data_IF_568609164801
#
_entry.id   IF_568609164801
#
_cell.length_a   1.000
_cell.length_b   1.000
_cell.length_c   1.000
_cell.angle_alpha   90.00
_cell.angle_beta   90.00
_cell.angle_gamma   90.00
#
_symmetry.space_group_name_H-M   'P 1'
#
loop_
_entity.id
_entity.type
_entity.pdbx_description
1 polymer ?
#
# COMPACT_ATOMS: atom_id res chain seq x y z
N UNK A 1 36.80 44.55 -3.80
CA UNK A 1 35.76 43.96 -2.71
C UNK A 1 34.73 44.40 -2.73
N UNK A 2 33.32 43.20 -3.01
CA UNK A 2 33.52 42.03 -2.20
C UNK A 2 32.99 41.16 -2.71
N UNK A 3 32.93 39.96 -2.95
CA UNK A 3 32.62 38.21 -3.15
C UNK A 3 31.62 38.24 -2.37
N UNK A 4 30.36 38.23 -2.62
CA UNK A 4 29.14 37.53 -1.74
C UNK A 4 28.96 36.20 -2.32
N UNK A 5 29.60 34.73 -1.64
CA UNK A 5 29.71 33.92 -1.71
C UNK A 5 28.00 33.43 -0.94
N UNK A 6 26.60 33.23 -1.24
CA UNK A 6 25.86 32.48 -1.04
C UNK A 6 26.18 30.99 -0.62
N UNK A 7 26.04 30.90 0.19
CA UNK A 7 26.63 28.61 0.88
C UNK A 7 24.91 28.60 0.65
N UNK A 8 24.02 27.99 -0.35
CA UNK A 8 22.93 27.06 0.14
C UNK A 8 23.30 26.62 1.73
N UNK A 9 22.55 27.18 2.79
CA UNK A 9 22.02 26.66 3.81
C UNK A 9 21.36 25.12 3.57
N UNK A 10 21.79 24.02 4.33
CA UNK A 10 21.19 22.86 4.32
C UNK A 10 19.44 22.71 4.20
N UNK A 11 18.86 22.71 3.13
CA UNK A 11 17.52 21.90 3.51
C UNK A 11 16.95 21.73 4.20
N UNK A 12 16.59 21.56 5.83
CA UNK A 12 16.14 20.37 6.46
C UNK A 12 14.73 20.43 6.29
N UNK A 13 15.17 18.97 4.85
CA UNK A 13 13.89 18.37 4.35
C UNK A 13 13.49 17.17 5.80
N UNK A 14 12.13 17.67 5.86
CA UNK A 14 11.72 16.64 6.75
C UNK A 14 11.59 15.20 5.93
N UNK A 15 11.06 14.39 6.70
CA UNK A 15 11.02 13.17 6.24
C UNK A 15 9.86 12.91 4.93
N UNK A 16 10.22 12.73 3.92
CA UNK A 16 8.82 12.66 3.38
C UNK A 16 7.94 11.37 3.34
N UNK A 17 6.52 12.11 4.04
CA UNK A 17 5.57 11.09 4.16
C UNK A 17 5.34 9.43 3.59
N UNK A 18 5.13 8.79 3.84
CA UNK A 18 4.70 7.19 2.73
C UNK A 18 3.63 7.65 2.47
N UNK A 19 3.29 7.65 1.05
CA UNK A 19 1.87 7.31 0.69
C UNK A 19 2.05 5.98 -0.09
N UNK A 20 0.90 5.59 0.00
CA UNK A 20 0.62 3.97 -0.57
C UNK A 20 -0.73 4.04 -1.44
N UNK A 21 -0.87 3.93 -2.54
CA UNK A 21 -2.37 3.85 -3.65
C UNK A 21 -2.41 2.36 -4.03
N UNK A 22 -3.71 2.06 -4.51
CA UNK A 22 -3.73 0.97 -4.85
C UNK A 22 -4.72 0.86 -6.44
N UNK A 23 -5.32 0.45 -7.20
CA UNK A 23 -5.98 0.83 -8.10
C UNK A 23 -5.65 -0.53 -9.26
N UNK A 24 -6.68 -0.61 -9.66
CA UNK A 24 -6.86 -1.92 -10.86
C UNK A 24 -5.94 -1.89 -12.12
N UNK A 25 -5.20 -2.89 -11.96
CA UNK A 25 -3.76 -3.16 -13.01
C UNK A 25 -4.56 -2.81 -14.16
N UNK A 26 -4.96 -2.10 -14.93
CA UNK A 26 -4.83 -1.27 -16.40
C UNK A 26 -3.46 -1.82 -17.09
N UNK A 27 -3.76 -1.85 -18.75
CA UNK A 27 -2.44 -2.40 -19.69
C UNK A 27 -1.67 -0.81 -19.47
N UNK A 28 -2.24 0.19 -19.77
CA UNK A 28 -1.86 1.97 -19.72
C UNK A 28 -1.18 2.03 -18.06
N UNK A 29 -1.05 1.52 -17.44
CA UNK A 29 -0.62 1.35 -15.92
C UNK A 29 0.25 0.98 -15.90
N UNK A 30 0.18 -0.47 -16.56
CA UNK A 30 1.17 -1.69 -16.52
C UNK A 30 2.38 -1.33 -17.32
N UNK A 31 2.29 -0.22 -18.36
CA UNK A 31 2.93 0.21 -19.49
C UNK A 31 3.91 0.84 -19.31
N UNK A 32 3.62 1.38 -18.01
CA UNK A 32 4.23 2.93 -17.56
C UNK A 32 5.59 2.13 -16.57
N UNK A 33 5.73 1.24 -16.25
CA UNK A 33 7.12 0.57 -15.20
C UNK A 33 7.59 -0.64 -16.25
N UNK A 34 9.31 -0.47 -16.18
CA UNK A 34 9.55 -1.39 -16.83
C UNK A 34 9.56 -2.85 -15.65
N UNK A 35 9.37 -2.59 -14.82
CA UNK A 35 9.29 -4.01 -14.00
C UNK A 35 8.11 -3.99 -12.88
N UNK A 36 7.74 -5.09 -12.12
CA UNK A 36 6.93 -4.99 -11.17
C UNK A 36 7.20 -6.41 -9.82
N UNK A 37 7.31 -6.63 -8.48
CA UNK A 37 7.11 -7.48 -7.95
C UNK A 37 5.57 -8.08 -8.29
N UNK A 38 6.17 -9.45 -8.44
CA UNK A 38 4.35 -10.13 -8.51
C UNK A 38 3.91 -10.69 -7.61
N UNK A 39 2.77 -11.31 -6.92
CA UNK A 39 2.40 -12.43 -6.34
C UNK A 39 0.95 -12.48 -6.99
N UNK A 40 0.85 -14.07 -6.82
CA UNK A 40 -0.83 -14.39 -7.46
C UNK A 40 -1.49 -15.09 -5.71
N UNK A 41 -2.01 -14.65 -5.55
CA UNK A 41 -3.11 -15.14 -4.25
C UNK A 41 -3.91 -16.18 -4.95
N UNK A 42 -4.43 -16.77 -5.96
CA UNK A 42 -5.28 -17.82 -6.29
C UNK A 42 -4.94 -17.85 -8.12
N UNK A 43 -4.49 -19.24 -8.13
CA UNK A 43 -5.05 -19.81 -9.72
C UNK A 43 -6.22 -19.38 -10.15
N UNK A 44 -7.39 -19.14 -9.45
CA UNK A 44 -8.93 -18.83 -10.39
C UNK A 44 -8.70 -17.57 -10.77
N UNK A 45 -9.64 -17.29 -11.26
CA UNK A 45 -10.60 -16.55 -12.12
C UNK A 45 -10.38 -14.90 -10.86
N UNK A 46 -9.29 -13.95 -11.20
CA UNK A 46 -8.65 -13.45 -9.90
C UNK A 46 -8.69 -12.01 -10.91
N UNK A 47 -8.81 -10.46 -10.05
CA UNK A 47 -8.25 -9.51 -10.92
C UNK A 47 -7.19 -8.63 -10.24
N UNK A 48 -6.36 -8.28 -11.19
CA UNK A 48 -5.55 -7.25 -11.35
C UNK A 48 -5.40 -6.18 -10.25
N UNK A 49 -4.47 -5.96 -9.20
CA UNK A 49 -4.64 -4.40 -8.70
C UNK A 49 -3.04 -4.43 -8.37
N UNK A 50 -2.57 -3.29 -8.54
CA UNK A 50 -1.22 -2.46 -8.17
C UNK A 50 -1.18 -1.43 -7.07
N UNK A 51 -0.04 -1.87 -6.42
CA UNK A 51 0.42 -1.08 -5.00
C UNK A 51 0.99 -0.02 -5.66
N UNK A 52 1.10 1.36 -5.40
CA UNK A 52 2.30 2.09 -5.63
C UNK A 52 2.40 3.13 -4.74
N UNK A 53 3.57 3.42 -4.99
CA UNK A 53 4.01 4.19 -3.64
C UNK A 53 5.02 5.61 -3.95
N UNK A 54 4.87 6.85 -3.27
CA UNK A 54 5.85 7.90 -3.54
C UNK A 54 7.47 7.82 -3.29
N UNK A 55 7.66 6.86 -2.55
CA UNK A 55 9.14 6.51 -2.45
C UNK A 55 9.31 4.91 -1.88
N UNK A 56 10.78 4.98 -1.24
CA UNK A 56 10.72 3.24 -1.05
C UNK A 56 10.39 3.05 0.69
N UNK A 57 9.29 2.28 0.49
CA UNK A 57 9.35 1.41 1.54
C UNK A 57 9.51 0.33 2.08
N UNK A 58 10.03 0.31 3.96
CA UNK A 58 10.02 -0.75 4.43
C UNK A 58 9.15 -1.34 5.01
N UNK A 59 9.22 -2.82 5.22
CA UNK A 59 9.02 -3.97 5.52
C UNK A 59 7.37 -3.99 5.21
N UNK A 60 7.30 -3.91 3.75
CA UNK A 60 5.57 -3.64 2.98
C UNK A 60 5.55 -5.32 3.18
N UNK A 61 4.28 -5.78 3.19
CA UNK A 61 3.45 -6.74 3.59
C UNK A 61 2.16 -6.58 2.93
N UNK A 62 1.72 -7.56 2.11
CA UNK A 62 0.10 -7.95 1.95
C UNK A 62 -0.30 -8.69 2.81
N UNK A 63 -1.25 -8.45 3.50
CA UNK A 63 -1.75 -9.10 4.53
C UNK A 63 -2.78 -10.05 4.86
N UNK A 64 -3.37 -10.74 5.26
CA UNK A 64 -4.24 -11.20 5.72
C UNK A 64 -5.81 -10.63 6.74
N UNK A 65 -6.52 -9.54 6.60
CA UNK A 65 -7.43 -9.00 7.50
C UNK A 65 -8.35 -10.05 7.74
N UNK A 66 -9.27 -9.76 9.07
CA UNK A 66 -10.23 -10.48 9.76
C UNK A 66 -10.91 -9.64 10.52
N UNK A 67 -12.15 -9.24 10.26
CA UNK A 67 -13.04 -8.74 11.39
C UNK A 67 -13.41 -9.05 13.01
N UNK A 68 -14.10 -8.57 14.20
CA UNK A 68 -14.90 -9.14 14.40
C UNK A 68 -16.13 -7.79 15.10
N UNK A 69 -17.55 -8.26 15.08
CA UNK A 69 -18.41 -7.27 14.96
C UNK A 69 -18.85 -7.32 16.74
N UNK A 70 -18.54 -6.04 17.25
CA UNK A 70 -18.87 -5.81 18.70
C UNK A 70 -20.05 -4.71 18.94
N UNK A 71 -21.35 -4.92 19.14
CA UNK A 71 -22.39 -3.75 19.59
C UNK A 71 -22.69 -3.21 18.00
N UNK A 72 -22.62 -3.97 16.93
CA UNK A 72 -22.64 -3.10 15.59
C UNK A 72 -21.31 -2.34 15.09
N UNK A 73 -20.65 -2.34 15.53
CA UNK A 73 -19.09 -1.58 15.13
C UNK A 73 -18.26 -2.70 14.72
N UNK A 74 -17.23 -2.24 13.69
CA UNK A 74 -16.62 -3.81 13.42
C UNK A 74 -15.16 -3.03 13.67
N UNK A 75 -14.31 -3.78 14.02
CA UNK A 75 -12.91 -3.81 14.49
C UNK A 75 -12.19 -5.14 13.39
N UNK A 76 -10.91 -4.58 12.68
CA UNK A 76 -10.47 -4.97 12.07
C UNK A 76 -9.09 -5.74 12.45
N UNK A 77 -8.42 -6.56 11.97
CA UNK A 77 -7.06 -7.23 12.75
C UNK A 77 -6.69 -8.29 11.49
N UNK A 78 -5.25 -7.68 11.71
CA UNK A 78 -3.91 -8.13 10.94
C UNK A 78 -4.59 -9.61 11.23
N UNK A 79 -4.03 -10.77 10.58
CA UNK A 79 -4.12 -12.04 10.56
C UNK A 79 -2.63 -12.84 10.68
N UNK A 80 -2.11 -12.08 9.83
CA UNK A 80 -0.22 -12.43 8.96
C UNK A 80 -0.02 -11.92 7.67
N UNK A 81 0.97 -11.91 7.31
CA UNK A 81 1.06 -11.78 5.92
C UNK A 81 1.24 -13.09 5.09
N UNK A 82 1.10 -12.60 4.06
CA UNK A 82 0.39 -13.69 2.30
C UNK A 82 1.73 -13.19 1.70
N UNK A 83 2.27 -12.16 1.73
CA UNK A 83 3.85 -11.94 0.73
C UNK A 83 4.17 -10.48 1.65
N UNK A 84 5.58 -10.21 1.61
CA UNK A 84 6.15 -9.46 2.37
C UNK A 84 7.31 -9.23 1.03
N UNK A 85 7.60 -7.50 0.75
CA UNK A 85 8.48 -7.49 -0.14
C UNK A 85 9.70 -6.79 0.57
N UNK A 86 11.00 -6.70 0.12
CA UNK A 86 12.13 -5.93 0.88
C UNK A 86 12.52 -4.85 0.10
N UNK A 87 12.14 -4.90 -1.46
CA UNK A 87 12.26 -3.75 -2.13
C UNK A 87 10.33 -3.48 -2.60
N UNK A 88 10.12 -2.12 -1.98
CA UNK A 88 8.50 -1.45 -2.48
C UNK A 88 9.36 -0.10 -2.80
N UNK A 89 8.82 -0.02 -4.09
CA UNK A 89 9.48 1.21 -4.51
C UNK A 89 8.56 2.08 -5.37
N UNK A 90 9.26 3.29 -5.38
CA UNK A 90 8.15 3.93 -6.66
C UNK A 90 8.26 3.20 -8.57
N UNK A 91 9.64 3.13 -8.67
CA UNK A 91 10.31 2.47 -9.72
C UNK A 91 9.49 1.21 -9.60
N UNK A 92 9.42 0.29 -8.58
CA UNK A 92 9.19 -1.04 -8.94
C UNK A 92 8.01 -1.55 -7.77
N UNK A 93 6.91 -1.51 -8.61
CA UNK A 93 5.02 -1.48 -8.08
C UNK A 93 5.03 -2.88 -7.57
N UNK A 94 4.10 -3.25 -7.20
CA UNK A 94 3.52 -4.51 -6.71
C UNK A 94 2.36 -4.69 -7.20
N UNK A 95 2.57 -5.76 -7.89
CA UNK A 95 1.12 -6.02 -8.89
C UNK A 95 0.93 -7.37 -7.96
N UNK A 96 -0.46 -7.59 -7.79
CA UNK A 96 -1.05 -8.74 -7.02
C UNK A 96 -2.56 -9.01 -7.97
N UNK A 97 -2.69 -10.26 -8.29
CA UNK A 97 -3.58 -10.97 -8.63
C UNK A 97 -4.14 -11.49 -7.40
N UNK A 98 -5.53 -10.67 -6.99
CA UNK A 98 -6.50 -10.89 -6.33
C UNK A 98 -7.62 -10.85 -6.30
N UNK A 99 -8.51 -11.80 -5.66
CA UNK A 99 -9.80 -12.24 -5.31
C UNK A 99 -10.66 -11.18 -4.82
N UNK A 100 -11.43 -10.75 -4.78
CA UNK A 100 -12.61 -9.97 -4.32
C UNK A 100 -13.50 -11.11 -3.97
N UNK A 101 -13.90 -11.18 -2.27
CA UNK A 101 -14.67 -11.87 -1.74
C UNK A 101 -16.37 -11.21 -1.28
N UNK A 102 -16.31 -9.66 -1.37
CA UNK A 102 -17.38 -9.21 -1.31
C UNK A 102 -16.87 -7.91 -0.29
N UNK A 103 -18.21 -7.28 0.17
CA UNK A 103 -18.34 -6.20 0.83
C UNK A 103 -17.41 -6.56 1.85
N UNK A 104 -17.11 -7.13 3.03
CA UNK A 104 -16.08 -7.37 3.48
C UNK A 104 -14.52 -7.70 3.24
N UNK A 105 -13.93 -6.37 4.00
CA UNK A 105 -12.82 -6.40 3.91
C UNK A 105 -12.30 -7.53 4.52
N UNK A 106 -10.85 -8.61 3.59
CA UNK A 106 -10.55 -9.63 4.24
C UNK A 106 -8.98 -9.59 3.36
N UNK A 107 -8.46 -8.36 3.07
CA UNK A 107 -7.17 -8.30 2.51
C UNK A 107 -6.89 -6.73 2.64
N UNK A 108 -5.28 -6.60 2.97
CA UNK A 108 -5.15 -5.26 3.50
C UNK A 108 -3.62 -5.53 3.37
N UNK A 109 -2.70 -4.31 3.50
CA UNK A 109 -1.34 -4.08 3.70
C UNK A 109 -1.00 -3.56 4.88
N UNK A 110 0.47 -3.77 5.22
CA UNK A 110 1.00 -3.24 6.57
C UNK A 110 2.64 -3.21 6.11
N UNK A 111 2.86 -1.96 6.69
CA UNK A 111 4.28 -1.05 6.85
C UNK A 111 4.93 -0.49 7.49
N UNK A 112 6.19 0.04 7.63
CA UNK A 112 6.86 0.78 8.26
C UNK A 112 6.86 2.22 8.20
N UNK A 113 6.36 3.01 8.46
CA UNK A 113 6.48 4.70 8.09
C UNK A 113 7.28 5.56 8.09
N UNK A 114 7.86 6.49 7.71
CA UNK A 114 8.50 7.55 8.37
C UNK A 114 9.16 7.52 10.04
N UNK A 115 8.32 7.18 10.98
CA UNK A 115 8.20 7.31 12.44
C UNK A 115 8.72 6.16 12.77
N UNK A 116 9.04 4.78 12.10
CA UNK A 116 9.07 3.51 12.29
C UNK A 116 7.73 3.24 12.99
N UNK A 117 6.75 3.45 12.67
CA UNK A 117 5.51 3.02 13.05
C UNK A 117 4.54 1.92 12.14
N UNK A 118 4.50 1.11 12.42
CA UNK A 118 4.13 -0.48 11.86
C UNK A 118 2.19 0.04 11.54
N UNK A 119 1.75 0.46 10.37
CA UNK A 119 0.47 1.15 10.02
C UNK A 119 0.23 -0.05 9.05
N UNK A 120 -1.36 -0.05 9.10
CA UNK A 120 -2.79 -1.09 9.04
C UNK A 120 -3.19 -0.50 8.17
N UNK A 121 -3.50 -1.11 6.83
CA UNK A 121 -4.73 -0.20 5.92
C UNK A 121 -5.13 -1.89 5.12
N UNK A 122 -6.85 -1.79 5.10
CA UNK A 122 -7.58 -2.84 4.47
C UNK A 122 -7.92 -2.33 3.30
N UNK A 123 -7.89 -2.94 2.34
CA UNK A 123 -8.21 -3.02 0.61
C UNK A 123 -9.70 -3.13 1.08
N UNK A 124 -10.07 -2.26 0.43
CA UNK A 124 -11.88 -2.24 0.29
C UNK A 124 -12.23 -1.34 -0.96
N UNK A 125 -13.62 -2.13 -1.96
CA UNK A 125 -13.97 -0.99 -3.14
C UNK A 125 -14.99 -0.12 -2.72
N UNK A 126 -14.82 1.14 -3.16
CA UNK A 126 -15.42 2.46 -2.67
C UNK A 126 -17.18 1.91 -3.43
N UNK A 127 -17.74 2.28 -2.67
CA UNK A 127 -19.76 1.99 -3.22
C UNK A 127 -20.07 2.98 -3.71
N UNK A 128 -19.12 4.16 -3.96
CA UNK A 128 -19.45 4.73 -5.56
C UNK A 128 -19.53 4.89 -6.35
N UNK A 129 -18.02 4.74 -6.66
CA UNK A 129 -17.85 4.70 -8.13
C UNK A 129 -16.77 3.64 -8.45
N UNK A 130 -16.47 2.31 -7.34
CA UNK A 130 -16.17 1.20 -7.79
C UNK A 130 -14.75 1.20 -7.24
N UNK A 131 -13.93 2.25 -7.02
CA UNK A 131 -12.31 2.40 -7.01
C UNK A 131 -11.57 1.84 -5.74
N UNK A 132 -10.69 1.20 -5.78
CA UNK A 132 -9.82 0.68 -4.77
C UNK A 132 -9.72 1.75 -3.90
N UNK A 133 -9.76 1.55 -3.03
CA UNK A 133 -9.25 2.64 -1.48
C UNK A 133 -8.56 1.82 -0.49
N UNK A 134 -7.88 2.23 0.34
CA UNK A 134 -6.56 1.80 1.62
C UNK A 134 -7.21 2.68 2.51
N UNK A 135 -8.45 1.95 3.54
CA UNK A 135 -8.26 2.83 4.80
C UNK A 135 -7.38 1.73 5.85
N UNK A 136 -7.09 2.88 6.70
CA UNK A 136 -6.64 2.40 8.08
C UNK A 136 -7.23 2.36 8.90
N UNK A 137 -6.60 1.21 10.02
CA UNK A 137 -7.26 0.50 10.58
C UNK A 137 -6.18 -0.04 11.64
N UNK A 138 -6.50 0.19 13.21
CA UNK A 138 -5.24 -0.29 13.83
C UNK A 138 -5.49 -1.97 15.20
N UNK A 139 -4.70 -2.15 14.13
CA UNK A 139 -4.30 -3.73 14.57
C UNK A 139 -3.81 -3.81 16.28
N UNK A 140 -4.99 -3.58 17.12
CA UNK A 140 -4.89 -3.69 18.66
C UNK A 140 -4.96 -5.10 18.99
#
# INVERSE_FOLDING_TARGET
KETVTETPEPSSSAPEKVQITVEYATDEILSSYDSFSEFIESEEISQKIIFTTNVRVKKFSFIKVVYEEKNGEFAFFDKGDLHSLQDFSPEKPFLVSWMDFGAIPHRGISFVDENDTTRYFYLATSGEDGSLILTEFNSE
#
